data_IF_605660304781
#
_entry.id   IF_605660304781
#
_cell.length_a   1.000
_cell.length_b   1.000
_cell.length_c   1.000
_cell.angle_alpha   90.00
_cell.angle_beta   90.00
_cell.angle_gamma   90.00
#
_symmetry.space_group_name_H-M   'P 1'
#
loop_
_entity.id
_entity.type
_entity.pdbx_description
1 polymer ?
#
# COMPACT_ATOMS: atom_id res chain seq x y z
N UNK A 1 34.61 8.73 18.16
CA UNK A 1 33.13 8.61 18.07
C UNK A 1 32.37 7.98 16.80
N UNK A 2 32.29 7.00 16.69
CA UNK A 2 32.23 6.09 15.27
C UNK A 2 30.83 6.63 14.93
N UNK A 3 29.90 7.13 14.17
CA UNK A 3 28.56 7.16 13.41
C UNK A 3 28.37 5.66 13.18
N UNK A 4 27.80 5.00 13.59
CA UNK A 4 27.06 3.83 13.00
C UNK A 4 26.10 3.69 11.78
N UNK A 5 26.07 3.64 10.23
CA UNK A 5 25.74 4.13 9.44
C UNK A 5 24.46 2.54 9.69
N UNK A 6 23.43 2.98 9.69
CA UNK A 6 22.03 1.86 9.78
C UNK A 6 22.16 1.08 8.36
N UNK A 7 22.83 -0.18 8.30
CA UNK A 7 22.62 -0.90 7.29
C UNK A 7 21.29 -0.98 6.20
N UNK A 8 21.38 -1.36 5.50
CA UNK A 8 20.01 -0.84 4.63
C UNK A 8 19.18 -2.18 5.08
N UNK A 9 17.87 -2.51 5.01
CA UNK A 9 17.20 -3.40 5.35
C UNK A 9 17.11 -4.05 4.34
N UNK A 10 17.58 -5.30 3.76
CA UNK A 10 18.26 -6.26 3.28
C UNK A 10 16.84 -7.07 3.40
N UNK A 11 15.66 -6.83 2.78
CA UNK A 11 14.25 -7.54 2.39
C UNK A 11 14.75 -8.52 2.07
N UNK A 12 15.02 -9.83 2.15
CA UNK A 12 14.99 -11.19 1.48
C UNK A 12 14.01 -11.10 0.11
N UNK A 13 14.97 -10.80 -0.93
CA UNK A 13 13.96 -10.81 -2.20
C UNK A 13 13.92 -12.08 -2.30
N UNK A 14 12.70 -12.78 -1.76
CA UNK A 14 12.08 -14.19 -2.86
C UNK A 14 12.57 -13.88 -4.40
N UNK A 15 13.25 -14.77 -4.57
CA UNK A 15 13.40 -15.04 -5.99
C UNK A 15 12.36 -14.76 -7.72
N UNK A 16 10.98 -13.80 -7.04
CA UNK A 16 10.41 -13.59 -7.79
C UNK A 16 10.98 -12.23 -9.14
N UNK A 17 11.69 -12.26 -9.90
CA UNK A 17 12.14 -11.60 -10.92
C UNK A 17 10.95 -10.80 -11.28
N UNK A 18 10.36 -9.43 -10.90
CA UNK A 18 10.14 -8.50 -11.67
C UNK A 18 10.09 -8.15 -12.82
N UNK A 19 9.78 -7.71 -13.83
CA UNK A 19 9.74 -6.38 -15.23
C UNK A 19 10.58 -5.35 -14.49
N UNK A 20 11.78 -4.81 -14.73
CA UNK A 20 12.35 -3.46 -14.04
C UNK A 20 11.26 -2.69 -14.67
N UNK A 21 11.33 -2.41 -15.79
CA UNK A 21 10.64 -0.88 -16.92
C UNK A 21 10.08 -2.15 -17.71
N UNK A 22 9.00 -1.28 -18.66
CA UNK A 22 8.50 -2.04 -19.49
C UNK A 22 8.74 -2.70 -20.82
N UNK A 23 10.02 -2.18 -21.36
CA UNK A 23 11.21 -2.97 -22.16
C UNK A 23 11.67 -4.73 -21.45
N UNK A 24 11.66 -5.26 -20.26
CA UNK A 24 11.80 -6.40 -19.57
C UNK A 24 10.45 -7.38 -19.76
N UNK A 25 9.33 -6.70 -20.02
CA UNK A 25 7.98 -7.28 -20.36
C UNK A 25 7.70 -7.63 -21.81
N UNK A 26 8.28 -6.62 -22.47
CA UNK A 26 8.05 -6.52 -24.20
C UNK A 26 8.81 -7.60 -24.62
N UNK A 27 10.23 -7.90 -23.70
CA UNK A 27 11.11 -8.96 -24.42
C UNK A 27 11.04 -10.06 -23.72
N UNK A 28 10.53 -10.19 -22.79
CA UNK A 28 10.18 -11.23 -22.15
C UNK A 28 8.65 -11.78 -23.33
N UNK A 29 7.67 -11.04 -23.08
CA UNK A 29 6.56 -11.35 -24.52
C UNK A 29 7.17 -12.27 -25.82
N UNK A 30 7.88 -11.07 -26.33
CA UNK A 30 8.78 -11.25 -27.39
C UNK A 30 9.76 -12.95 -27.65
N UNK A 31 10.19 -13.20 -26.28
CA UNK A 31 10.68 -14.34 -26.32
C UNK A 31 9.74 -15.47 -26.45
N UNK A 32 8.97 -15.19 -25.31
CA UNK A 32 7.59 -16.37 -25.92
C UNK A 32 6.89 -16.53 -26.81
N UNK A 33 6.81 -15.47 -27.77
CA UNK A 33 6.00 -15.32 -28.80
C UNK A 33 6.95 -16.23 -30.21
N UNK A 34 8.21 -16.29 -29.69
CA UNK A 34 9.09 -17.41 -30.92
C UNK A 34 8.13 -18.97 -31.14
N UNK A 35 7.81 -19.45 -29.91
CA UNK A 35 7.44 -20.51 -29.67
C UNK A 35 6.04 -21.12 -29.33
N UNK A 36 5.29 -19.79 -29.06
CA UNK A 36 3.87 -19.76 -28.94
C UNK A 36 3.21 -18.57 -29.41
N UNK A 37 2.04 -18.96 -29.69
CA UNK A 37 0.98 -18.12 -29.87
C UNK A 37 0.74 -17.00 -28.70
N UNK A 38 0.18 -15.70 -29.46
CA UNK A 38 0.28 -14.54 -28.20
C UNK A 38 -0.44 -14.86 -27.25
N UNK A 39 -1.73 -15.21 -27.39
CA UNK A 39 -2.69 -15.69 -26.24
C UNK A 39 -1.72 -16.44 -25.28
N UNK A 40 -0.99 -17.43 -25.50
CA UNK A 40 -0.54 -18.30 -24.98
C UNK A 40 0.25 -17.35 -23.87
N UNK A 41 1.12 -16.82 -25.08
CA UNK A 41 2.19 -15.96 -23.87
C UNK A 41 1.87 -14.96 -23.42
N UNK A 42 1.00 -14.21 -23.56
CA UNK A 42 0.29 -13.72 -22.17
C UNK A 42 -0.39 -13.96 -21.41
N UNK A 43 -0.76 -15.35 -21.50
CA UNK A 43 -1.56 -16.17 -20.51
C UNK A 43 -0.31 -16.82 -19.53
N UNK A 44 0.75 -16.90 -19.81
CA UNK A 44 1.97 -17.18 -18.77
C UNK A 44 2.26 -16.24 -18.59
N UNK A 45 2.39 -15.08 -19.19
CA UNK A 45 2.94 -14.30 -18.02
C UNK A 45 1.94 -13.43 -17.47
N UNK A 46 1.01 -13.56 -16.86
CA UNK A 46 -0.44 -13.19 -16.49
C UNK A 46 -0.52 -14.19 -15.48
N UNK A 47 -0.16 -15.57 -15.65
CA UNK A 47 -0.48 -16.18 -14.76
C UNK A 47 1.22 -16.46 -14.24
N UNK A 48 2.32 -16.20 -14.34
CA UNK A 48 3.31 -15.91 -13.60
C UNK A 48 3.23 -14.77 -12.53
N UNK A 49 2.83 -13.77 -13.07
CA UNK A 49 2.69 -12.67 -11.95
C UNK A 49 4.15 -11.57 -12.58
N UNK A 50 3.97 -11.39 -14.09
CA UNK A 50 5.58 -10.87 -14.88
C UNK A 50 4.89 -9.32 -15.34
N UNK A 51 4.82 -8.73 -13.77
CA UNK A 51 3.92 -7.42 -13.88
C UNK A 51 5.05 -6.13 -13.55
N UNK A 52 4.91 -5.51 -14.17
CA UNK A 52 5.62 -3.97 -13.03
C UNK A 52 5.27 -3.84 -12.28
N UNK A 53 6.06 -3.51 -11.10
CA UNK A 53 6.39 -3.27 -10.08
C UNK A 53 6.59 -1.61 -9.18
N UNK A 54 5.63 -0.75 -9.36
CA UNK A 54 6.29 0.48 -8.65
C UNK A 54 6.12 0.47 -7.15
N UNK A 55 7.09 1.00 -6.14
CA UNK A 55 7.47 1.36 -5.02
C UNK A 55 7.34 2.48 -5.02
N UNK A 56 6.87 3.12 -2.93
CA UNK A 56 7.19 4.06 -2.86
C UNK A 56 7.26 3.71 -1.50
N UNK A 57 8.12 4.39 -0.64
CA UNK A 57 8.29 4.10 0.70
C UNK A 57 8.62 5.45 1.32
N UNK A 58 8.17 6.01 2.51
CA UNK A 58 8.84 6.81 3.62
C UNK A 58 8.71 6.27 5.22
N UNK A 59 9.63 7.10 5.20
CA UNK A 59 9.95 6.79 6.66
C UNK A 59 10.02 8.27 7.71
N UNK A 60 9.24 8.30 7.84
CA UNK A 60 9.43 9.54 9.06
C UNK A 60 8.14 9.19 10.13
N UNK A 61 8.45 9.84 11.60
CA UNK A 61 8.12 9.29 12.19
C UNK A 61 7.04 10.62 12.88
N UNK A 62 5.55 10.34 12.28
CA UNK A 62 4.81 11.76 12.93
C UNK A 62 3.82 10.95 13.77
N UNK A 63 2.97 11.52 14.34
CA UNK A 63 2.28 11.71 15.45
C UNK A 63 0.52 12.04 14.35
N UNK A 64 -0.38 11.62 14.53
CA UNK A 64 -1.48 12.12 14.30
C UNK A 64 -2.62 11.97 15.16
N UNK A 65 -2.97 13.19 15.81
CA UNK A 65 -4.38 13.27 16.59
C UNK A 65 -5.51 13.53 15.71
N UNK A 66 -6.94 13.83 16.47
CA UNK A 66 -7.67 13.75 16.17
C UNK A 66 -8.45 14.78 15.04
N UNK A 67 -7.20 16.09 16.07
CA UNK A 67 -7.50 17.37 14.68
C UNK A 67 -6.47 17.22 13.93
N UNK A 68 -4.98 16.84 14.03
CA UNK A 68 -4.25 16.85 12.68
C UNK A 68 -4.88 15.71 11.52
N UNK A 69 -6.24 14.74 11.89
CA UNK A 69 -6.76 13.77 11.64
C UNK A 69 -7.78 14.49 10.68
N UNK A 70 -8.13 15.82 10.49
CA UNK A 70 -9.66 16.41 10.09
C UNK A 70 -9.27 16.01 8.68
N UNK A 71 -8.24 16.88 8.14
CA UNK A 71 -8.53 17.51 6.17
C UNK A 71 -7.79 15.86 5.98
N UNK A 72 -7.85 14.47 6.50
CA UNK A 72 -7.53 13.08 6.45
C UNK A 72 -6.03 13.53 4.91
N UNK A 73 -5.50 14.37 5.78
CA UNK A 73 -4.32 14.41 4.81
C UNK A 73 -3.09 13.22 4.88
N UNK A 74 -3.19 12.73 3.37
CA UNK A 74 -2.14 11.04 3.88
C UNK A 74 -0.78 11.32 4.15
N UNK A 75 -0.41 10.07 5.15
CA UNK A 75 0.97 10.23 5.14
C UNK A 75 1.75 9.54 3.94
N UNK A 76 1.48 9.11 3.11
CA UNK A 76 1.95 8.75 1.97
C UNK A 76 0.79 8.10 0.77
N UNK A 77 1.51 9.00 -0.34
CA UNK A 77 0.69 9.51 -1.71
C UNK A 77 1.65 7.89 -2.59
N UNK A 78 1.47 7.41 -3.48
CA UNK A 78 1.94 6.59 -4.52
C UNK A 78 2.28 7.73 -5.61
N UNK A 79 3.52 7.35 -6.22
CA UNK A 79 3.38 7.42 -7.86
C UNK A 79 2.50 7.19 -8.84
N UNK A 80 1.88 8.10 -9.72
CA UNK A 80 1.18 7.96 -10.62
C UNK A 80 0.95 5.93 -10.98
N UNK A 81 -0.46 5.71 -10.61
CA UNK A 81 -0.02 4.06 -11.63
C UNK A 81 0.38 4.29 -13.09
N UNK A 82 0.71 3.56 -13.86
CA UNK A 82 0.87 3.23 -14.46
C UNK A 82 0.67 2.31 -15.67
N UNK A 83 0.57 2.19 -16.94
CA UNK A 83 -0.08 1.03 -17.73
C UNK A 83 -1.45 1.89 -18.11
N UNK A 84 -2.22 0.67 -19.16
CA UNK A 84 -3.35 0.64 -20.13
C UNK A 84 -4.54 0.97 -19.03
N UNK A 85 -5.79 0.67 -20.07
CA UNK A 85 -6.99 1.14 -18.96
C UNK A 85 -6.94 -0.58 -18.11
N UNK A 86 -7.30 0.16 -16.70
CA UNK A 86 -7.60 -0.58 -15.55
C UNK A 86 -6.15 -1.44 -15.48
N UNK A 87 -4.65 -1.19 -14.96
CA UNK A 87 -3.77 -1.43 -15.16
C UNK A 87 -3.65 -2.45 -13.89
N UNK A 88 -4.17 -2.51 -12.97
CA UNK A 88 -3.61 -2.94 -11.48
C UNK A 88 -4.01 -4.22 -11.24
N UNK A 89 -3.04 -4.82 -10.65
CA UNK A 89 -3.66 -6.29 -10.59
C UNK A 89 -3.07 -6.72 -8.90
N UNK A 90 -1.90 -6.22 -8.00
CA UNK A 90 -2.07 -6.56 -6.93
C UNK A 90 -0.89 -4.99 -6.12
N UNK A 91 -2.03 -5.24 -5.54
CA UNK A 91 -1.55 -3.83 -3.86
C UNK A 91 -0.30 -4.47 -3.00
N UNK A 92 0.38 -4.22 -2.38
CA UNK A 92 1.29 -4.23 -0.91
C UNK A 92 1.28 -3.58 -0.37
N UNK A 93 0.72 -3.08 1.05
CA UNK A 93 0.74 -1.85 1.60
C UNK A 93 1.28 -2.48 3.10
N UNK A 94 2.33 -2.04 3.98
CA UNK A 94 2.98 -1.85 4.23
C UNK A 94 3.52 -0.92 5.52
N UNK A 95 3.19 -0.84 6.69
CA UNK A 95 2.76 0.23 7.92
C UNK A 95 3.44 -0.38 9.02
N UNK A 96 4.00 0.50 9.82
CA UNK A 96 4.99 0.73 10.88
C UNK A 96 4.36 1.70 11.96
N UNK A 97 3.13 1.01 12.82
CA UNK A 97 2.64 2.01 13.86
C UNK A 97 2.23 1.47 15.38
N UNK A 98 1.84 2.10 16.11
CA UNK A 98 1.21 2.16 17.19
C UNK A 98 0.17 2.87 17.91
N UNK A 99 -0.44 2.85 18.84
CA UNK A 99 -1.42 3.76 19.73
C UNK A 99 -0.57 4.01 20.16
N UNK A 100 -1.55 5.23 21.34
CA UNK A 100 -0.73 6.10 21.92
C UNK A 100 0.16 5.66 23.54
N UNK A 101 -0.39 4.47 24.12
CA UNK A 101 0.02 3.75 24.80
C UNK A 101 -0.46 3.67 25.95
N UNK A 102 -1.47 4.16 26.17
CA UNK A 102 -2.09 4.51 27.36
C UNK A 102 -3.91 4.85 27.20
N UNK A 103 -4.82 3.89 27.90
CA UNK A 103 -6.15 4.46 27.89
C UNK A 103 -7.09 4.15 29.44
N UNK A 104 -7.92 4.66 29.60
CA UNK A 104 -8.94 4.75 31.07
C UNK A 104 -9.63 3.36 30.69
N UNK A 105 -9.45 2.74 29.43
CA UNK A 105 -10.20 1.15 29.42
C UNK A 105 -9.10 0.56 29.61
N UNK A 106 -8.97 -0.20 30.67
CA UNK A 106 -7.28 -0.98 30.81
C UNK A 106 -8.10 -2.70 30.81
N UNK A 107 -9.36 -3.03 30.44
CA UNK A 107 -10.13 -4.17 29.91
C UNK A 107 -9.77 -4.45 28.56
N UNK A 108 -9.59 -3.14 27.50
CA UNK A 108 -9.40 -3.68 26.14
C UNK A 108 -8.05 -3.36 25.91
N UNK A 109 -7.05 -2.98 26.88
CA UNK A 109 -5.91 -3.13 26.54
C UNK A 109 -5.37 -4.41 25.39
N UNK A 110 -4.13 -4.26 25.08
CA UNK A 110 -3.34 -5.00 24.18
C UNK A 110 -4.59 -5.80 22.97
N UNK A 111 -5.80 -5.44 23.47
CA UNK A 111 -6.70 -6.23 22.18
C UNK A 111 -7.15 -5.15 21.27
N UNK A 112 -7.72 -5.35 19.84
CA UNK A 112 -8.31 -4.52 18.88
C UNK A 112 -9.66 -3.82 19.27
N UNK A 113 -10.31 -4.06 20.74
CA UNK A 113 -11.32 -3.54 20.96
C UNK A 113 -11.23 -2.31 21.23
N UNK A 114 -12.30 -1.34 21.40
CA UNK A 114 -12.22 0.15 21.89
C UNK A 114 -10.73 0.91 21.02
N UNK A 115 -10.08 0.15 20.37
CA UNK A 115 -9.24 1.13 19.75
C UNK A 115 -9.48 2.29 18.46
N UNK A 116 -9.30 3.58 18.90
CA UNK A 116 -9.62 4.77 17.83
C UNK A 116 -8.33 5.18 17.27
N UNK A 117 -7.23 4.47 16.83
CA UNK A 117 -6.28 4.68 15.59
C UNK A 117 -6.57 3.91 14.60
N UNK A 118 -6.14 4.14 13.70
CA UNK A 118 -6.11 2.96 11.94
C UNK A 118 -5.99 4.01 11.21
N UNK A 119 -5.83 3.43 9.92
CA UNK A 119 -5.39 3.69 8.94
C UNK A 119 -7.03 3.67 7.69
N UNK A 120 -6.83 4.67 6.60
CA UNK A 120 -8.29 4.50 5.43
C UNK A 120 -6.66 4.07 4.15
N UNK A 121 -7.58 3.81 3.35
CA UNK A 121 -6.84 3.53 2.01
C UNK A 121 -7.70 5.08 1.47
N UNK A 122 -7.06 5.65 0.50
CA UNK A 122 -7.80 6.93 -0.63
C UNK A 122 -6.86 6.21 -1.84
N UNK A 123 -7.73 7.01 -2.80
CA UNK A 123 -7.49 6.97 -4.17
C UNK A 123 -7.19 8.29 -4.59
N UNK A 124 -6.61 9.22 -4.75
CA UNK A 124 -6.26 10.41 -5.51
C UNK A 124 -6.50 10.27 -6.96
N UNK A 125 -7.34 11.25 -7.70
CA UNK A 125 -7.74 11.23 -8.89
C UNK A 125 -7.35 12.21 -9.58
N UNK A 126 -7.18 12.30 -11.03
CA UNK A 126 -7.23 13.55 -11.68
C UNK A 126 -8.15 14.48 -11.87
N UNK A 127 -8.73 15.60 -11.62
CA UNK A 127 -9.40 16.56 -12.09
C UNK A 127 -9.98 15.90 -13.34
N UNK A 128 -11.73 16.10 -13.16
CA UNK A 128 -12.58 15.52 -13.98
C UNK A 128 -12.72 13.86 -13.99
N UNK A 129 -12.21 13.36 -13.30
CA UNK A 129 -12.53 11.95 -13.24
C UNK A 129 -13.31 11.55 -11.93
N UNK A 130 -14.40 10.70 -11.64
CA UNK A 130 -15.24 10.24 -10.83
C UNK A 130 -15.00 9.95 -9.90
N UNK A 131 -15.17 10.42 -8.60
CA UNK A 131 -15.01 9.76 -7.31
C UNK A 131 -15.09 8.69 -7.03
N UNK A 132 -13.92 7.74 -6.93
CA UNK A 132 -13.86 6.27 -6.66
C UNK A 132 -13.86 5.93 -4.80
N UNK A 133 -13.54 6.88 -4.25
CA UNK A 133 -13.51 6.96 -2.83
C UNK A 133 -14.38 6.41 -1.91
N UNK A 134 -16.11 6.15 -2.74
CA UNK A 134 -16.88 5.68 -1.68
C UNK A 134 -16.61 4.19 -1.47
N UNK A 135 -16.76 3.54 -0.24
CA UNK A 135 -16.66 2.27 -0.08
C UNK A 135 -15.17 1.79 0.03
N UNK A 136 -14.22 2.60 -0.29
CA UNK A 136 -12.89 1.72 -0.04
C UNK A 136 -12.58 1.52 1.56
N UNK A 137 -11.78 0.47 1.83
CA UNK A 137 -11.86 -0.27 2.97
C UNK A 137 -10.70 0.53 3.83
N UNK A 138 -11.43 -0.19 5.52
CA UNK A 138 -10.09 0.27 6.38
C UNK A 138 -8.93 -0.57 6.05
N UNK A 139 -7.74 -0.02 6.50
CA UNK A 139 -6.36 -0.54 5.99
C UNK A 139 -6.23 -1.66 7.26
N UNK A 140 -5.83 -0.91 8.38
CA UNK A 140 -5.43 -2.09 9.73
C UNK A 140 -5.69 -0.97 10.98
N UNK A 141 -6.13 -1.20 12.06
CA UNK A 141 -6.28 -0.37 13.58
C UNK A 141 -5.02 -1.41 13.80
N UNK A 142 -4.48 -0.08 14.60
CA UNK A 142 -3.75 0.06 16.15
C UNK A 142 -4.13 -0.82 17.14
N UNK A 143 -3.13 -1.78 17.66
CA UNK A 143 -3.47 -2.19 18.93
C UNK A 143 -3.53 -1.11 20.39
N UNK A 144 -5.14 -1.41 20.87
CA UNK A 144 -5.38 -0.28 22.03
C UNK A 144 -4.40 -0.22 23.02
N UNK A 145 -4.47 1.08 23.56
CA UNK A 145 -3.40 1.61 24.58
C UNK A 145 -2.00 0.98 24.05
N UNK A 146 -1.48 0.46 23.11
CA UNK A 146 0.03 -0.39 22.52
C UNK A 146 1.35 0.81 22.67
N UNK A 147 1.99 1.26 23.39
CA UNK A 147 3.61 1.74 22.81
C UNK A 147 3.88 1.07 21.68
N UNK A 148 4.34 -0.29 21.42
CA UNK A 148 4.74 -0.86 20.83
C UNK A 148 4.57 -0.93 19.03
N UNK A 149 5.54 -0.39 18.43
CA UNK A 149 5.46 -0.35 17.32
C UNK A 149 5.17 -1.62 16.26
N UNK A 150 4.34 -2.03 15.58
CA UNK A 150 4.00 -3.15 14.89
C UNK A 150 3.68 -3.26 13.23
N UNK A 151 4.31 -4.41 12.66
CA UNK A 151 4.64 -4.00 11.45
C UNK A 151 3.03 -4.56 11.33
N UNK A 152 2.02 -4.08 10.12
CA UNK A 152 1.17 -4.45 9.61
C UNK A 152 1.30 -4.33 7.90
N UNK A 153 0.73 -5.80 7.39
CA UNK A 153 0.96 -5.91 5.84
C UNK A 153 -0.63 -6.16 5.40
N UNK A 154 -1.02 -5.42 4.28
CA UNK A 154 -2.17 -5.47 4.03
C UNK A 154 -2.06 -5.79 2.31
N UNK A 155 -2.54 -6.66 1.39
CA UNK A 155 -2.62 -7.14 0.60
C UNK A 155 -3.86 -7.51 -0.20
N UNK A 156 -4.19 -6.22 -1.48
CA UNK A 156 -5.42 -6.74 -2.14
C UNK A 156 -4.70 -7.36 -3.53
N UNK A 157 -5.44 -8.44 -3.99
CA UNK A 157 -5.62 -9.01 -5.22
C UNK A 157 -6.92 -8.49 -6.32
N UNK A 158 -6.42 -8.21 -6.95
CA UNK A 158 -7.81 -7.55 -8.45
C UNK A 158 -9.04 -8.38 -8.58
N UNK A 159 -8.72 -9.94 -8.38
CA UNK A 159 -10.08 -10.66 -8.55
C UNK A 159 -10.80 -10.89 -6.91
N UNK A 160 -10.07 -10.17 -6.17
CA UNK A 160 -10.74 -10.22 -4.92
C UNK A 160 -11.66 -9.13 -4.25
N UNK A 161 -10.90 -8.21 -4.98
CA UNK A 161 -11.55 -6.46 -4.63
C UNK A 161 -12.28 -5.74 -5.57
N UNK A 162 -13.84 -5.81 -5.87
CA UNK A 162 -14.02 -5.02 -6.98
C UNK A 162 -13.85 -3.45 -7.34
N UNK A 163 -13.32 -2.78 -6.17
CA UNK A 163 -12.87 -1.58 -6.17
C UNK A 163 -11.84 -1.21 -6.91
N UNK A 164 -10.77 -1.98 -7.02
CA UNK A 164 -9.22 -2.48 -7.92
C UNK A 164 -9.39 -2.26 -9.46
N UNK A 165 -10.95 -2.72 -9.86
CA UNK A 165 -11.82 -2.85 -11.20
C UNK A 165 -11.49 -1.68 -11.78
N UNK A 166 -12.17 -0.53 -10.82
CA UNK A 166 -11.83 1.00 -11.62
C UNK A 166 -10.80 2.11 -11.22
N UNK A 167 -9.84 1.35 -11.36
CA UNK A 167 -8.63 2.16 -10.69
C UNK A 167 -8.08 2.05 -11.85
N UNK A 168 -7.58 4.24 -12.63
CA UNK A 168 -7.15 3.84 -13.73
C UNK A 168 -5.13 4.25 -14.04
N UNK A 169 -4.59 4.27 -14.90
CA UNK A 169 -3.57 5.19 -15.16
C UNK A 169 -3.83 6.64 -14.71
N UNK A 170 -2.37 7.15 -14.24
CA UNK A 170 -2.67 8.09 -13.27
C UNK A 170 -3.46 8.47 -12.21
N UNK A 171 -3.89 7.01 -11.40
CA UNK A 171 -4.49 7.05 -10.04
C UNK A 171 -3.63 7.37 -9.27
N UNK A 172 -3.45 7.56 -7.73
CA UNK A 172 -2.50 7.35 -6.73
C UNK A 172 -3.37 6.82 -5.55
N UNK A 173 -2.46 5.95 -4.94
CA UNK A 173 -2.69 5.22 -3.80
C UNK A 173 -2.85 5.70 -2.66
N UNK A 174 -3.31 6.34 -1.42
CA UNK A 174 -2.85 6.98 -0.50
C UNK A 174 -3.09 6.38 0.91
N UNK A 175 -2.12 6.67 1.70
CA UNK A 175 -1.94 6.00 2.86
C UNK A 175 -2.86 6.91 3.87
N UNK A 176 -3.92 7.28 4.52
CA UNK A 176 -4.25 8.17 5.85
C UNK A 176 -4.39 7.56 7.03
N UNK A 177 -3.49 8.17 8.05
CA UNK A 177 -3.45 7.72 9.03
C UNK A 177 -4.70 8.36 10.00
N UNK A 178 -5.61 7.85 10.80
CA UNK A 178 -6.56 8.28 11.60
C UNK A 178 -6.18 8.12 12.52
N UNK A 179 -7.05 9.14 13.93
CA UNK A 179 -7.42 8.96 15.35
C UNK A 179 -8.54 9.55 15.42
N UNK A 180 -9.58 8.73 16.57
CA UNK A 180 -10.58 9.52 16.94
C UNK A 180 -10.24 9.91 18.27
N UNK A 181 -11.21 11.04 18.83
CA UNK A 181 -11.40 11.45 20.44
C UNK A 181 -10.09 11.90 21.10
N UNK A 182 -10.45 13.11 21.71
CA UNK A 182 -9.40 13.31 22.31
C UNK A 182 -8.14 12.92 22.97
N UNK A 183 -6.99 13.02 23.19
CA UNK A 183 -5.85 11.96 23.82
C UNK A 183 -5.40 10.54 22.65
N UNK A 184 -6.11 10.50 22.01
CA UNK A 184 -5.92 9.29 21.17
C UNK A 184 -5.15 10.34 19.78
N UNK A 185 -3.66 9.49 19.80
CA UNK A 185 -2.75 9.45 19.04
C UNK A 185 -2.28 8.07 18.16
N UNK A 186 -2.24 8.46 17.02
CA UNK A 186 -1.54 7.80 15.63
C UNK A 186 -0.30 7.71 15.57
N UNK A 187 0.71 6.75 16.16
CA UNK A 187 2.06 6.99 16.11
C UNK A 187 2.35 6.07 14.54
N UNK A 188 2.72 6.70 13.66
CA UNK A 188 2.97 6.46 12.21
C UNK A 188 4.75 6.33 11.92
N UNK A 189 5.71 4.84 12.01
CA UNK A 189 6.86 5.41 11.73
C UNK A 189 7.18 5.45 10.46
N UNK A 190 6.68 4.72 9.77
CA UNK A 190 6.76 4.51 8.04
C UNK A 190 5.93 3.84 7.41
N UNK A 191 5.83 3.88 6.13
CA UNK A 191 4.99 2.85 5.49
C UNK A 191 5.47 2.85 4.11
N UNK A 192 4.62 1.64 3.35
CA UNK A 192 4.95 1.51 2.01
C UNK A 192 3.64 1.09 0.86
N UNK A 193 3.98 1.42 0.21
CA UNK A 193 2.66 0.70 -1.10
C UNK A 193 3.83 -0.09 -1.79
N UNK A 194 3.57 -1.27 -2.21
CA UNK A 194 3.72 -1.79 -3.97
C UNK A 194 2.39 -1.91 -5.00
N UNK A 195 2.77 -1.38 -5.93
CA UNK A 195 1.58 -1.40 -6.90
C UNK A 195 1.98 -1.95 -8.26
N UNK A 196 1.14 -3.74 -8.67
CA UNK A 196 1.44 -4.20 -9.85
C UNK A 196 0.57 -3.93 -10.71
N UNK A 197 1.53 -3.74 -11.64
CA UNK A 197 0.86 -3.41 -13.25
C UNK A 197 0.59 -4.70 -14.33
N UNK A 198 -0.19 -4.85 -15.45
CA UNK A 198 -0.32 -5.58 -16.12
C UNK A 198 -0.26 -5.07 -17.20
N UNK A 199 1.09 -4.63 -18.17
CA UNK A 199 1.38 -3.87 -19.28
C UNK A 199 0.49 -4.36 -20.75
N UNK A 200 -0.04 -5.79 -20.74
CA UNK A 200 -1.09 -6.13 -22.04
C UNK A 200 -2.67 -5.55 -21.82
#
# INVERSE_FOLDING_TARGET
MSVLAAAPFEVTQSDTHYPRDPSDAVAALNILKRWLPAELALAILHQAQYWLCSRVARQDSLRFSESACRDRTPYLLSEPITGKRFPVQKIIIDIWSHDQGWSSYPQDHGTYRGSWTWFDLGIQRPPGREDVSAGLPQLVTNVHASSETRHHQVVYCRDEQPWMGDLQAEDRITIIPRALFPGWVNFTERASVAIYTDLF
#
